data_IF_862761504462
#
_entry.id   IF_862761504462
#
_cell.length_a   1.000
_cell.length_b   1.000
_cell.length_c   1.000
_cell.angle_alpha   90.00
_cell.angle_beta   90.00
_cell.angle_gamma   90.00
#
_symmetry.space_group_name_H-M   'P 1'
#
loop_
_entity.id
_entity.type
_entity.pdbx_description
1 polymer ?
#
# COMPACT_ATOMS: atom_id res chain seq x y z
N UNK A 1 20.80 29.50 57.78
CA UNK A 1 22.24 29.09 57.82
C UNK A 1 21.74 28.07 58.93
N UNK A 2 22.49 26.30 59.10
CA UNK A 2 22.68 25.45 59.73
C UNK A 2 22.57 24.62 58.99
N UNK A 3 23.37 23.59 59.62
CA UNK A 3 23.46 21.96 59.25
C UNK A 3 22.74 21.46 60.98
N UNK A 4 22.79 19.95 61.34
CA UNK A 4 23.69 19.28 60.67
C UNK A 4 23.00 17.41 60.96
N UNK A 5 22.95 16.54 60.80
CA UNK A 5 23.32 15.57 59.33
C UNK A 5 23.17 14.48 59.80
N UNK A 6 23.09 13.49 58.84
CA UNK A 6 22.82 12.11 58.72
C UNK A 6 22.90 11.47 57.30
N UNK A 7 24.15 10.66 56.67
CA UNK A 7 24.63 9.31 57.25
C UNK A 7 23.12 8.52 57.01
N UNK A 8 23.06 7.60 56.16
CA UNK A 8 24.58 7.09 55.54
C UNK A 8 24.10 5.54 54.33
N UNK A 9 24.55 4.97 53.57
CA UNK A 9 25.61 4.41 53.51
C UNK A 9 25.93 4.14 51.85
N UNK A 10 27.17 3.39 52.02
CA UNK A 10 27.86 2.16 50.76
C UNK A 10 26.71 2.23 49.73
N UNK A 11 27.30 1.37 48.54
CA UNK A 11 28.89 1.33 48.01
C UNK A 11 28.87 1.39 46.77
N UNK A 12 30.19 1.45 45.93
CA UNK A 12 31.20 1.05 44.40
C UNK A 12 31.09 -0.21 44.09
N UNK A 13 30.50 -0.26 43.23
CA UNK A 13 31.00 -1.70 42.54
C UNK A 13 30.75 -1.69 40.82
N UNK A 14 32.08 -1.53 40.05
CA UNK A 14 31.85 -1.26 38.74
C UNK A 14 32.95 -2.12 38.18
N UNK A 15 31.86 -2.29 36.62
CA UNK A 15 32.77 -3.34 35.42
C UNK A 15 32.23 -4.87 35.19
N UNK A 16 32.29 -5.66 34.41
CA UNK A 16 31.79 -6.64 33.85
C UNK A 16 30.51 -7.02 34.44
N UNK A 17 29.32 -8.21 33.09
CA UNK A 17 30.49 -8.74 31.95
C UNK A 17 29.53 -8.34 30.76
N UNK A 18 30.46 -7.88 29.98
CA UNK A 18 29.82 -8.30 28.63
C UNK A 18 29.49 -9.31 28.25
N UNK A 19 28.42 -9.64 27.79
CA UNK A 19 28.02 -11.27 27.52
C UNK A 19 28.62 -11.59 25.79
N UNK A 20 29.22 -12.94 25.88
CA UNK A 20 29.86 -13.27 24.79
C UNK A 20 28.34 -13.94 23.94
N UNK A 21 28.31 -13.58 22.58
CA UNK A 21 27.12 -14.28 22.14
C UNK A 21 27.95 -15.16 21.56
N UNK A 22 26.58 -16.67 21.11
CA UNK A 22 27.34 -17.66 20.60
C UNK A 22 27.83 -18.13 19.54
N UNK A 23 28.94 -18.63 19.20
CA UNK A 23 29.12 -18.86 17.05
C UNK A 23 28.64 -19.07 16.59
N UNK A 24 27.27 -19.86 17.15
CA UNK A 24 26.11 -20.46 16.31
C UNK A 24 25.23 -19.36 15.81
N UNK A 25 24.79 -17.81 16.90
CA UNK A 25 24.00 -16.80 16.43
C UNK A 25 24.95 -15.75 15.93
N UNK A 26 25.97 -15.46 15.54
CA UNK A 26 26.35 -14.77 14.29
C UNK A 26 26.38 -15.51 13.12
N UNK A 27 26.52 -16.84 12.64
CA UNK A 27 26.47 -17.95 11.54
C UNK A 27 25.52 -17.51 11.15
N UNK A 28 24.06 -17.54 11.64
CA UNK A 28 22.51 -17.87 11.42
C UNK A 28 22.39 -16.27 11.23
N UNK A 29 22.63 -15.08 11.40
CA UNK A 29 22.76 -13.68 10.71
C UNK A 29 23.31 -14.04 10.04
N UNK A 30 24.43 -14.63 9.70
CA UNK A 30 24.84 -14.22 8.30
C UNK A 30 24.30 -15.04 7.31
N UNK A 31 23.77 -16.00 7.55
CA UNK A 31 22.77 -16.77 6.73
C UNK A 31 21.70 -16.19 6.10
N UNK A 32 21.02 -15.61 7.24
CA UNK A 32 19.75 -14.56 6.88
C UNK A 32 19.96 -13.83 6.04
N UNK A 33 20.80 -12.61 5.96
CA UNK A 33 21.70 -11.98 5.25
C UNK A 33 21.83 -12.19 3.98
N UNK A 34 22.87 -13.32 3.61
CA UNK A 34 23.06 -14.32 2.74
C UNK A 34 21.56 -14.40 1.72
N UNK A 35 20.35 -15.55 2.27
CA UNK A 35 19.29 -15.71 1.91
C UNK A 35 18.41 -14.54 1.69
N UNK A 36 18.43 -13.18 2.05
CA UNK A 36 17.61 -12.07 1.95
C UNK A 36 18.41 -11.11 0.43
N UNK A 37 19.86 -11.26 0.60
CA UNK A 37 20.61 -10.77 -0.58
C UNK A 37 20.63 -11.49 -1.62
N UNK A 38 20.35 -12.81 -1.76
CA UNK A 38 20.46 -13.53 -2.98
C UNK A 38 18.80 -14.09 -3.53
N UNK A 39 17.73 -13.75 -2.46
CA UNK A 39 16.71 -13.46 -3.30
C UNK A 39 16.27 -11.88 -3.41
N UNK A 40 16.56 -10.99 -3.05
CA UNK A 40 17.03 -9.76 -3.59
C UNK A 40 17.94 -9.66 -5.23
N UNK A 41 18.64 -10.42 -5.54
CA UNK A 41 19.72 -10.46 -6.54
C UNK A 41 18.77 -11.75 -7.51
N UNK A 42 18.06 -12.44 -7.20
CA UNK A 42 17.37 -13.26 -7.96
C UNK A 42 16.16 -12.76 -8.78
N UNK A 43 15.21 -11.60 -7.61
CA UNK A 43 13.68 -10.52 -8.10
C UNK A 43 14.54 -10.00 -8.99
N UNK A 44 15.98 -9.11 -8.42
CA UNK A 44 15.82 -8.19 -9.56
C UNK A 44 16.47 -8.94 -11.08
N UNK A 45 16.99 -10.04 -11.20
CA UNK A 45 17.24 -10.35 -12.54
C UNK A 45 16.04 -11.00 -13.06
N UNK A 46 14.88 -11.65 -12.36
CA UNK A 46 13.76 -12.06 -13.09
C UNK A 46 12.71 -10.55 -13.26
N UNK A 47 13.25 -9.78 -12.88
CA UNK A 47 12.22 -8.52 -13.11
C UNK A 47 12.90 -7.81 -14.41
N UNK A 48 14.06 -7.78 -14.63
CA UNK A 48 14.07 -7.01 -16.31
C UNK A 48 13.93 -8.42 -17.66
N UNK A 49 13.89 -9.19 -16.91
CA UNK A 49 13.87 -10.29 -18.34
C UNK A 49 12.21 -10.70 -18.05
N UNK A 50 11.04 -9.80 -17.23
CA UNK A 50 9.54 -9.99 -17.02
C UNK A 50 9.54 -8.64 -17.99
N UNK A 51 9.91 -7.52 -17.93
CA UNK A 51 9.96 -6.45 -19.10
C UNK A 51 10.12 -6.03 -20.10
N UNK A 52 11.25 -7.30 -20.21
CA UNK A 52 11.56 -7.99 -21.77
C UNK A 52 10.54 -8.91 -22.36
N UNK A 53 9.91 -9.49 -21.56
CA UNK A 53 8.74 -10.23 -22.39
C UNK A 53 7.53 -9.69 -22.34
N UNK A 54 7.37 -8.53 -22.55
CA UNK A 54 6.02 -7.10 -22.51
C UNK A 54 5.13 -7.94 -21.73
N UNK A 55 5.27 -8.49 -20.11
CA UNK A 55 4.35 -8.71 -19.16
C UNK A 55 4.54 -7.81 -18.45
N UNK A 56 3.28 -6.76 -18.63
CA UNK A 56 3.34 -5.86 -17.42
C UNK A 56 2.27 -6.51 -16.24
N UNK A 57 2.30 -7.88 -15.88
CA UNK A 57 1.65 -7.97 -14.77
C UNK A 57 2.15 -8.49 -13.53
N UNK A 58 2.22 -7.82 -12.12
CA UNK A 58 3.27 -8.40 -11.62
C UNK A 58 2.44 -8.72 -10.16
N UNK A 59 2.83 -9.83 -9.56
CA UNK A 59 1.38 -11.33 -9.25
C UNK A 59 2.48 -10.67 -7.44
N UNK A 60 1.30 -9.70 -6.91
CA UNK A 60 1.55 -8.89 -5.46
C UNK A 60 1.33 -10.44 -4.17
N UNK A 61 2.50 -11.07 -3.53
CA UNK A 61 1.57 -12.13 -2.37
C UNK A 61 1.54 -11.51 -0.74
N UNK A 62 1.35 -11.66 0.10
CA UNK A 62 1.41 -11.57 1.47
C UNK A 62 2.65 -11.15 1.81
N UNK A 63 3.52 -11.96 1.66
CA UNK A 63 5.11 -11.47 1.71
C UNK A 63 5.77 -10.94 0.81
N UNK A 64 4.79 -9.75 0.04
CA UNK A 64 5.94 -9.12 -0.89
C UNK A 64 6.22 -8.33 -0.37
N UNK A 65 7.49 -7.55 -0.27
CA UNK A 65 7.81 -5.90 0.29
C UNK A 65 7.10 -4.27 -0.67
N UNK A 66 6.23 -3.99 0.01
CA UNK A 66 5.81 -3.06 -0.42
C UNK A 66 6.88 -1.74 -1.33
N UNK A 67 7.94 -1.53 -0.78
CA UNK A 67 9.13 -0.50 -1.10
C UNK A 67 9.40 -1.32 -2.22
N UNK A 68 9.75 -2.65 -2.61
CA UNK A 68 10.58 -3.00 -4.05
C UNK A 68 9.32 -2.67 -5.14
N UNK A 69 8.17 -3.20 -4.69
CA UNK A 69 6.99 -3.33 -5.36
C UNK A 69 6.62 -1.49 -5.89
N UNK A 70 7.24 -0.43 -5.01
CA UNK A 70 7.25 0.69 -4.83
C UNK A 70 8.08 1.99 -6.27
N UNK A 71 9.65 1.02 -6.11
CA UNK A 71 10.66 1.26 -6.76
C UNK A 71 10.30 0.72 -8.25
N UNK A 72 9.57 -0.35 -8.45
CA UNK A 72 9.21 -0.60 -9.81
C UNK A 72 8.29 0.49 -10.38
N UNK A 73 7.21 0.33 -9.76
CA UNK A 73 5.82 1.50 -9.70
C UNK A 73 6.27 2.96 -10.08
N UNK A 74 7.31 3.33 -9.47
CA UNK A 74 7.56 4.86 -9.96
C UNK A 74 8.25 4.77 -11.11
N UNK A 75 9.40 4.01 -11.34
CA UNK A 75 10.32 3.64 -12.70
C UNK A 75 9.32 3.37 -13.44
N UNK A 76 8.56 2.78 -13.82
CA UNK A 76 7.36 2.56 -15.27
C UNK A 76 6.73 4.06 -15.05
N UNK A 77 6.16 4.67 -13.76
CA UNK A 77 5.54 5.90 -13.95
C UNK A 77 6.85 7.44 -14.69
N UNK A 78 7.84 7.31 -14.48
CA UNK A 78 8.76 8.05 -14.50
C UNK A 78 9.60 7.99 -16.41
N UNK A 79 9.04 6.72 -16.67
CA UNK A 79 9.67 6.50 -18.17
C UNK A 79 8.44 6.56 -19.46
N UNK A 80 8.51 6.41 -20.24
CA UNK A 80 7.95 6.23 -21.44
C UNK A 80 7.40 4.97 -21.86
N UNK A 81 7.01 4.30 -20.37
CA UNK A 81 6.26 2.87 -20.67
C UNK A 81 4.82 2.83 -19.81
N UNK A 82 3.72 1.98 -19.95
CA UNK A 82 2.98 1.90 -18.90
C UNK A 82 3.46 1.51 -17.93
N UNK A 83 2.39 2.00 -16.25
CA UNK A 83 2.62 1.48 -15.22
C UNK A 83 2.22 0.19 -15.45
N UNK A 84 2.59 -1.19 -14.31
CA UNK A 84 2.45 -1.98 -14.20
C UNK A 84 1.05 -2.50 -13.42
N UNK A 85 0.29 -3.76 -14.01
CA UNK A 85 -1.27 -3.81 -13.30
C UNK A 85 -0.73 -4.79 -12.53
N UNK A 86 -0.80 -4.71 -11.45
CA UNK A 86 -0.75 -5.27 -9.94
C UNK A 86 -1.63 -6.69 -9.61
N UNK A 87 -1.63 -7.99 -9.67
CA UNK A 87 -2.60 -9.08 -9.73
C UNK A 87 -2.70 -9.38 -7.90
N UNK A 88 -3.88 -9.02 -7.06
CA UNK A 88 -3.62 -9.89 -6.08
C UNK A 88 -4.33 -10.19 -5.85
N UNK A 89 -4.53 -11.57 -4.19
CA UNK A 89 -4.96 -12.41 -4.07
C UNK A 89 -5.33 -12.65 -2.63
N UNK A 90 -6.81 -12.36 -1.73
CA UNK A 90 -6.95 -12.33 -0.50
C UNK A 90 -6.36 -10.46 0.05
N UNK A 91 -6.72 -10.65 1.23
CA UNK A 91 -6.22 -8.97 1.96
C UNK A 91 -5.08 -8.94 2.53
N UNK A 92 -4.39 -9.56 2.39
CA UNK A 92 -2.72 -9.30 2.48
C UNK A 92 -2.01 -8.98 1.30
N UNK A 93 -2.53 -9.85 0.44
CA UNK A 93 -1.93 -9.01 -0.54
C UNK A 93 -2.19 -7.96 -1.27
N UNK A 94 -3.42 -7.48 -1.11
CA UNK A 94 -3.87 -6.18 -1.47
C UNK A 94 -3.59 -5.10 -0.51
N UNK A 95 -3.33 -5.48 0.49
CA UNK A 95 -2.66 -4.60 1.86
C UNK A 95 -0.70 -4.29 1.23
N UNK A 96 -0.25 -5.08 1.08
CA UNK A 96 0.92 -4.86 0.59
C UNK A 96 1.13 -4.10 -1.11
N UNK A 97 0.48 -4.52 -1.83
CA UNK A 97 0.11 -3.23 -3.26
C UNK A 97 -0.55 -2.01 -2.85
N UNK A 98 -1.22 -1.96 -1.85
CA UNK A 98 -2.21 -0.49 -1.67
C UNK A 98 -1.24 0.25 -0.73
N UNK A 99 -0.31 -0.33 0.25
CA UNK A 99 1.03 0.31 0.53
C UNK A 99 1.88 0.34 -0.64
N UNK A 100 2.58 -0.80 -1.74
CA UNK A 100 3.42 0.21 -2.30
C UNK A 100 2.82 1.03 -3.26
N UNK A 101 2.24 0.97 -3.83
CA UNK A 101 1.37 1.93 -4.63
C UNK A 101 1.32 3.77 -3.78
N UNK A 102 0.99 3.82 -2.82
CA UNK A 102 1.15 4.68 -1.49
C UNK A 102 2.78 5.35 -1.69
N UNK A 103 3.57 4.30 -1.40
CA UNK A 103 4.92 4.35 -1.23
C UNK A 103 5.58 5.57 -2.78
N UNK A 104 4.82 4.51 -3.75
CA UNK A 104 5.20 5.10 -5.05
C UNK A 104 4.97 6.26 -5.77
N UNK A 105 3.41 7.05 -4.87
CA UNK A 105 2.77 8.22 -4.82
C UNK A 105 4.17 9.18 -4.35
N UNK A 106 4.68 8.68 -2.74
CA UNK A 106 5.32 9.39 -2.21
C UNK A 106 6.86 9.75 -3.35
N UNK A 107 6.91 8.51 -3.74
CA UNK A 107 8.47 8.85 -4.60
C UNK A 107 8.44 9.74 -5.62
N UNK A 108 7.04 9.86 -5.91
CA UNK A 108 6.12 10.57 -7.56
C UNK A 108 6.11 12.04 -6.52
N UNK A 109 6.15 12.45 -5.41
CA UNK A 109 6.49 14.00 -4.98
C UNK A 109 7.40 14.79 -5.35
N UNK A 110 8.77 13.86 -5.88
CA UNK A 110 9.66 14.97 -6.30
C UNK A 110 9.53 15.06 -7.64
N UNK A 111 8.58 14.77 -8.40
CA UNK A 111 8.06 14.62 -9.59
C UNK A 111 6.71 15.68 -10.09
N UNK A 112 7.09 17.08 -10.46
CA UNK A 112 6.04 18.20 -10.61
C UNK A 112 4.78 18.09 -10.96
N UNK A 113 5.06 17.60 -12.23
CA UNK A 113 3.98 16.94 -13.28
C UNK A 113 3.13 15.65 -12.81
N UNK A 114 3.87 14.84 -12.37
CA UNK A 114 2.90 12.84 -12.29
C UNK A 114 2.68 12.85 -10.96
N UNK A 115 1.75 12.11 -10.97
CA UNK A 115 0.89 11.43 -10.49
C UNK A 115 0.41 10.09 -10.69
N UNK A 116 0.19 9.11 -9.71
CA UNK A 116 -0.69 8.23 -10.00
C UNK A 116 -2.15 7.55 -9.25
N UNK A 117 -2.87 6.90 -9.78
CA UNK A 117 -4.09 6.02 -9.34
C UNK A 117 -4.20 4.75 -9.80
N UNK A 118 -5.38 4.31 -9.10
CA UNK A 118 -5.70 2.57 -9.01
C UNK A 118 -6.89 2.74 -9.67
N UNK A 119 -7.46 1.53 -10.35
CA UNK A 119 -8.27 1.39 -11.31
C UNK A 119 -8.64 -0.31 -10.80
N UNK A 120 -9.26 -0.76 -9.48
CA UNK A 120 -9.25 -2.23 -9.87
C UNK A 120 -10.36 -3.21 -10.30
N UNK A 121 -10.20 -4.44 -10.64
CA UNK A 121 -11.32 -4.90 -11.44
C UNK A 121 -11.02 -6.32 -10.66
N UNK A 122 -12.27 -7.30 -10.88
CA UNK A 122 -11.93 -8.29 -10.31
C UNK A 122 -11.81 -9.33 -11.54
N UNK A 123 -10.56 -10.42 -11.35
CA UNK A 123 -10.64 -11.56 -12.42
C UNK A 123 -10.56 -12.70 -11.80
N UNK A 124 -10.90 -13.89 -12.48
CA UNK A 124 -10.77 -15.35 -12.32
C UNK A 124 -9.46 -15.75 -12.66
N UNK A 125 -9.06 -16.64 -11.50
CA UNK A 125 -7.71 -17.38 -11.98
C UNK A 125 -8.06 -18.86 -11.96
N UNK A 126 -7.21 -19.16 -12.94
CA UNK A 126 -6.75 -20.65 -13.21
C UNK A 126 -7.24 -21.71 -12.02
N UNK A 127 -6.85 -21.03 -10.92
CA UNK A 127 -6.58 -22.36 -9.60
C UNK A 127 -8.60 -21.67 -9.24
N UNK A 128 -9.44 -21.44 -10.06
CA UNK A 128 -10.77 -21.02 -9.45
C UNK A 128 -10.94 -19.51 -8.34
N UNK A 129 -9.82 -19.46 -7.85
CA UNK A 129 -10.20 -18.34 -6.93
C UNK A 129 -10.51 -16.85 -7.73
N UNK A 130 -11.01 -15.93 -6.90
CA UNK A 130 -11.41 -14.72 -7.52
C UNK A 130 -10.05 -13.57 -7.11
N UNK A 131 -8.94 -13.11 -7.99
CA UNK A 131 -8.05 -12.39 -7.72
C UNK A 131 -8.94 -10.46 -7.37
N UNK A 132 -7.51 -9.90 -7.75
CA UNK A 132 -8.28 -8.41 -8.13
C UNK A 132 -6.46 -8.14 -8.80
N UNK A 133 -7.03 -7.72 -10.10
CA UNK A 133 -6.26 -6.66 -10.90
C UNK A 133 -6.32 -5.06 -10.37
N UNK A 134 -4.82 -4.74 -10.42
CA UNK A 134 -5.06 -2.99 -9.71
C UNK A 134 -4.25 -2.78 -11.06
N UNK A 135 -4.77 -1.88 -11.88
CA UNK A 135 -4.50 -1.04 -13.18
C UNK A 135 -3.88 -0.04 -12.27
N UNK A 136 -2.68 0.30 -13.05
CA UNK A 136 -1.98 1.80 -12.26
C UNK A 136 -2.37 2.66 -13.62
N UNK A 137 -2.99 3.95 -13.27
CA UNK A 137 -2.68 4.80 -14.26
C UNK A 137 -2.01 5.95 -14.08
N UNK A 138 -1.52 6.69 -14.64
CA UNK A 138 -0.63 7.93 -15.30
C UNK A 138 -1.92 9.19 -14.82
N UNK A 139 -1.57 10.56 -14.07
CA UNK A 139 -2.16 11.46 -14.23
C UNK A 139 -1.84 12.78 -13.58
N UNK A 140 -1.63 13.46 -14.62
CA UNK A 140 -1.74 14.76 -14.05
C UNK A 140 -1.80 14.82 -12.49
N UNK A 141 -0.66 16.05 -11.66
CA UNK A 141 -0.74 16.27 -10.41
C UNK A 141 -1.82 17.15 -10.12
N UNK A 142 -2.65 16.96 -9.76
CA UNK A 142 -3.95 18.01 -9.41
C UNK A 142 -3.98 18.00 -7.66
N UNK A 143 -4.04 18.92 -7.30
CA UNK A 143 -4.54 19.26 -5.46
C UNK A 143 -6.24 19.91 -5.23
N UNK A 144 -6.51 20.12 -6.01
CA UNK A 144 -8.32 20.72 -5.85
C UNK A 144 -9.19 19.69 -5.65
N UNK A 145 -9.51 20.33 -4.37
CA UNK A 145 -11.62 19.54 -3.99
C UNK A 145 -10.90 18.75 -3.01
N UNK A 146 -10.07 18.35 -2.25
CA UNK A 146 -9.11 17.69 -1.94
C UNK A 146 -10.49 17.85 -0.19
N UNK A 147 -10.37 18.93 0.37
CA UNK A 147 -10.93 19.13 1.94
C UNK A 147 -12.22 19.18 1.24
N UNK A 148 -12.55 18.76 0.88
CA UNK A 148 -14.28 19.00 0.71
C UNK A 148 -15.12 17.48 0.61
N UNK A 149 -14.28 16.74 0.02
CA UNK A 149 -14.63 15.32 0.47
C UNK A 149 -15.28 14.67 1.33
N UNK A 150 -16.37 14.08 1.80
CA UNK A 150 -16.88 12.61 2.20
C UNK A 150 -16.41 11.78 3.02
N UNK A 151 -15.79 11.86 3.88
CA UNK A 151 -15.24 10.59 4.52
C UNK A 151 -16.15 9.62 4.83
N UNK A 152 -15.43 8.66 4.73
CA UNK A 152 -16.06 7.26 4.73
C UNK A 152 -15.01 5.87 5.33
N UNK A 153 -15.40 5.82 6.99
CA UNK A 153 -14.54 5.06 7.46
C UNK A 153 -14.85 3.36 6.92
N UNK A 154 -14.15 2.42 6.71
CA UNK A 154 -14.26 0.87 6.25
C UNK A 154 -13.89 0.69 7.38
N UNK A 155 -14.28 -1.05 7.56
CA UNK A 155 -13.63 -1.61 8.16
C UNK A 155 -13.69 -3.20 8.13
N UNK A 156 -12.67 -4.50 8.47
CA UNK A 156 -12.98 -5.54 8.38
C UNK A 156 -14.22 -6.39 8.04
N UNK A 157 -14.87 -5.72 8.45
CA UNK A 157 -16.91 -6.72 8.57
C UNK A 157 -17.80 -5.84 7.29
N UNK A 158 -17.21 -4.87 6.75
CA UNK A 158 -17.74 -4.09 5.75
C UNK A 158 -18.25 -4.69 4.83
N UNK A 159 -19.33 -4.79 4.35
CA UNK A 159 -20.03 -5.68 3.28
C UNK A 159 -19.57 -4.32 1.81
N UNK A 160 -18.50 -5.13 0.98
CA UNK A 160 -18.22 -4.39 -0.55
C UNK A 160 -19.11 -4.45 -1.16
N UNK A 161 -20.47 -5.14 -0.92
CA UNK A 161 -21.55 -5.05 -1.76
C UNK A 161 -22.17 -3.52 -1.46
N UNK A 162 -22.40 -3.45 -0.50
CA UNK A 162 -23.32 -2.21 0.19
C UNK A 162 -22.24 -0.74 0.30
N UNK A 163 -21.11 -1.29 0.59
CA UNK A 163 -20.07 -0.23 0.11
C UNK A 163 -19.99 0.26 -1.50
N UNK A 164 -20.18 -0.73 -2.45
CA UNK A 164 -19.69 -0.29 -3.68
C UNK A 164 -20.92 0.36 -4.14
N UNK A 165 -22.25 -0.13 -3.73
CA UNK A 165 -23.30 0.82 -4.05
C UNK A 165 -23.42 2.23 -3.74
N UNK A 166 -22.66 2.35 -2.39
CA UNK A 166 -22.79 3.88 -1.79
C UNK A 166 -21.71 5.00 -1.90
N UNK A 167 -20.52 4.10 -2.70
CA UNK A 167 -19.52 4.52 -3.81
C UNK A 167 -20.65 5.22 -5.02
N UNK A 168 -20.94 4.15 -5.43
CA UNK A 168 -22.06 4.42 -6.93
C UNK A 168 -22.99 5.63 -6.99
N UNK A 169 -23.44 5.69 -5.96
CA UNK A 169 -24.50 6.76 -5.96
C UNK A 169 -23.54 7.94 -5.44
N UNK A 170 -22.24 8.41 -4.97
CA UNK A 170 -21.77 9.58 -4.47
C UNK A 170 -21.24 10.08 -5.90
N UNK A 171 -20.89 8.84 -6.87
CA UNK A 171 -20.24 8.87 -8.30
C UNK A 171 -21.17 9.83 -9.37
N UNK A 172 -22.42 9.15 -8.91
CA UNK A 172 -23.65 9.68 -9.99
C UNK A 172 -23.86 11.32 -9.71
N UNK A 173 -23.85 11.50 -8.22
CA UNK A 173 -24.07 13.04 -7.47
C UNK A 173 -22.41 13.89 -7.69
N UNK A 174 -21.96 13.30 -8.40
CA UNK A 174 -20.48 13.95 -9.13
C UNK A 174 -19.69 14.31 -7.88
N UNK A 175 -20.03 14.00 -6.69
CA UNK A 175 -19.05 14.34 -5.04
C UNK A 175 -17.64 13.88 -4.88
N UNK A 176 -17.24 14.43 -4.10
CA UNK A 176 -15.58 14.18 -3.79
C UNK A 176 -16.26 13.19 -2.75
N UNK A 177 -15.08 11.88 -2.54
CA UNK A 177 -15.37 10.86 -1.11
C UNK A 177 -13.87 10.64 -1.33
N UNK A 178 -13.41 10.34 0.53
CA UNK A 178 -12.29 9.45 0.87
C UNK A 178 -12.94 8.31 1.44
N UNK A 179 -11.97 7.17 1.12
CA UNK A 179 -12.39 5.99 1.90
C UNK A 179 -11.20 5.97 2.63
N UNK A 180 -11.22 5.43 4.14
CA UNK A 180 -10.31 5.82 4.75
C UNK A 180 -10.12 3.92 5.57
N UNK A 181 -9.76 3.16 5.53
CA UNK A 181 -9.18 2.08 5.95
C UNK A 181 -8.14 1.09 6.92
N UNK A 182 -8.25 0.90 7.61
CA UNK A 182 -7.47 0.28 8.58
C UNK A 182 -6.98 -1.07 8.52
N UNK A 183 -5.91 -1.78 8.68
CA UNK A 183 -5.47 -3.15 8.10
C UNK A 183 -5.88 -3.98 6.85
N UNK A 184 -5.17 -5.00 6.68
CA UNK A 184 -5.52 -5.71 5.58
C UNK A 184 -6.93 -6.19 4.77
N UNK A 185 -7.84 -6.69 6.24
CA UNK A 185 -9.35 -7.04 5.63
C UNK A 185 -10.04 -5.66 5.43
N UNK A 186 -10.12 -4.36 6.10
CA UNK A 186 -10.43 -3.23 5.71
C UNK A 186 -10.02 -3.02 4.58
N UNK A 187 -9.17 -2.77 3.91
CA UNK A 187 -8.27 -2.26 3.04
C UNK A 187 -8.78 -3.29 1.74
N UNK A 188 -8.83 -4.43 1.78
CA UNK A 188 -9.54 -5.50 1.03
C UNK A 188 -11.08 -5.44 0.35
N UNK A 189 -11.85 -4.71 1.64
CA UNK A 189 -13.35 -4.49 1.33
C UNK A 189 -13.55 -3.46 0.67
N UNK A 190 -12.64 -2.52 0.90
CA UNK A 190 -12.52 -1.31 0.33
C UNK A 190 -12.26 -1.24 -1.25
N UNK A 191 -11.23 -2.16 -1.39
CA UNK A 191 -10.87 -2.20 -3.16
C UNK A 191 -11.79 -2.89 -3.64
N UNK A 192 -12.07 -4.22 -2.87
CA UNK A 192 -13.74 -4.53 -3.82
C UNK A 192 -14.86 -3.93 -3.85
N UNK A 193 -15.14 -2.80 -3.05
CA UNK A 193 -16.53 -1.77 -3.34
C UNK A 193 -16.01 -0.71 -4.29
N UNK A 194 -14.90 -0.81 -4.44
CA UNK A 194 -14.57 0.20 -5.65
C UNK A 194 -14.62 -0.38 -6.89
N UNK A 195 -14.27 -1.57 -6.58
CA UNK A 195 -14.36 -2.30 -7.83
C UNK A 195 -15.67 -2.85 -8.50
N UNK A 196 -17.04 -3.40 -7.43
CA UNK A 196 -17.95 -3.24 -7.55
C UNK A 196 -18.71 -2.05 -7.91
N UNK A 197 -18.49 -0.95 -7.26
CA UNK A 197 -19.01 0.53 -7.77
C UNK A 197 -18.54 1.14 -9.38
N UNK A 198 -17.35 0.51 -9.95
CA UNK A 198 -17.44 0.81 -11.06
C UNK A 198 -18.04 0.10 -11.99
N UNK A 199 -18.03 -1.31 -11.65
CA UNK A 199 -19.15 -1.89 -12.52
C UNK A 199 -20.69 -1.63 -12.76
N UNK A 200 -21.23 -1.16 -11.59
CA UNK A 200 -22.54 0.05 -10.93
C UNK A 200 -22.62 0.65 -11.99
N UNK A 201 -21.35 1.63 -12.12
CA UNK A 201 -21.27 3.00 -13.31
C UNK A 201 -21.00 3.21 -14.40
N UNK A 202 -20.90 1.30 -15.09
CA UNK A 202 -20.16 1.55 -16.20
C UNK A 202 -21.36 1.80 -17.69
N UNK A 203 -22.60 1.81 -17.53
CA UNK A 203 -23.55 1.73 -18.38
C UNK A 203 -23.63 3.54 -18.26
N UNK A 204 -23.03 4.12 -17.82
CA UNK A 204 -23.45 5.65 -17.23
C UNK A 204 -22.09 6.18 -18.24
N UNK A 205 -21.57 6.01 -18.50
CA UNK A 205 -19.70 6.26 -19.14
C UNK A 205 -19.15 6.74 -17.98
N UNK A 206 -18.78 6.27 -16.95
CA UNK A 206 -18.29 6.72 -15.81
C UNK A 206 -17.36 5.60 -14.98
N UNK A 207 -15.97 5.94 -14.64
CA UNK A 207 -15.08 5.13 -14.31
C UNK A 207 -14.77 5.69 -12.59
N UNK A 208 -14.32 4.83 -12.00
CA UNK A 208 -13.51 5.41 -10.94
C UNK A 208 -12.32 4.80 -10.32
N UNK A 209 -11.68 5.58 -9.97
CA UNK A 209 -10.56 5.62 -9.47
C UNK A 209 -10.06 5.93 -8.24
N UNK A 210 -9.02 5.40 -7.79
CA UNK A 210 -8.22 6.06 -6.31
C UNK A 210 -7.09 6.47 -6.08
N UNK A 211 -6.49 7.13 -5.62
CA UNK A 211 -4.94 7.75 -5.19
C UNK A 211 -4.93 7.26 -4.03
N UNK A 212 -4.35 6.24 -3.29
CA UNK A 212 -4.34 5.98 -2.34
C UNK A 212 -2.78 6.33 -1.43
N UNK A 213 -2.93 6.86 -0.07
CA UNK A 213 -1.48 7.44 0.66
C UNK A 213 -1.79 6.75 1.79
N UNK A 214 -0.37 7.33 3.12
CA UNK A 214 -0.89 6.90 4.22
C UNK A 214 -1.42 8.05 5.31
N UNK A 215 -2.58 7.73 5.60
CA UNK A 215 -2.73 8.79 7.00
C UNK A 215 -2.57 8.38 8.42
N UNK A 216 -2.48 9.10 9.43
CA UNK A 216 -2.98 8.92 10.45
C UNK A 216 -4.22 9.26 11.09
N UNK A 217 -4.76 7.95 11.90
CA UNK A 217 -5.85 8.10 12.74
C UNK A 217 -5.72 7.59 14.12
N UNK A 218 -6.81 7.99 14.99
CA UNK A 218 -6.54 7.71 16.11
C UNK A 218 -5.09 7.55 17.15
N UNK A 219 -4.88 8.30 17.69
CA UNK A 219 -3.66 8.06 18.89
C UNK A 219 -2.04 7.65 17.75
N UNK A 220 -2.04 7.75 16.24
CA UNK A 220 -1.39 7.59 15.92
C UNK A 220 -1.03 6.21 14.90
N UNK A 221 -2.41 5.79 14.86
CA UNK A 221 -2.56 4.26 14.28
C UNK A 221 -2.41 4.94 12.35
N UNK A 222 -1.51 4.29 11.81
CA UNK A 222 -1.40 4.33 10.06
C UNK A 222 -2.65 3.76 9.64
N UNK A 223 -2.97 4.10 8.86
CA UNK A 223 -4.17 3.60 7.99
C UNK A 223 -3.88 4.19 6.42
N UNK A 224 -4.75 3.68 5.48
CA UNK A 224 -5.05 4.44 4.33
C UNK A 224 -5.77 5.22 3.90
N UNK A 225 -5.66 6.13 3.71
CA UNK A 225 -6.30 6.99 2.63
C UNK A 225 -6.89 6.96 1.54
N UNK A 226 -7.82 6.95 0.50
CA UNK A 226 -7.80 6.62 -0.54
C UNK A 226 -9.14 7.88 -1.24
N UNK A 227 -8.42 8.74 -1.75
CA UNK A 227 -9.20 10.11 -2.17
C UNK A 227 -9.54 9.09 -3.59
N UNK A 228 -10.86 8.87 -3.91
CA UNK A 228 -11.75 8.17 -5.14
C UNK A 228 -11.74 9.63 -6.31
N UNK A 229 -11.39 9.16 -7.18
CA UNK A 229 -11.60 9.78 -8.76
C UNK A 229 -12.81 9.75 -9.28
N UNK A 230 -13.78 10.47 -9.67
CA UNK A 230 -15.01 10.48 -10.59
C UNK A 230 -14.56 11.28 -12.21
N UNK A 231 -14.21 10.39 -13.41
CA UNK A 231 -14.01 10.52 -13.99
C UNK A 231 -14.81 9.90 -15.20
N UNK A 232 -15.56 10.92 -16.65
CA UNK A 232 -16.36 10.58 -17.34
C UNK A 232 -15.45 9.79 -18.20
N UNK A 233 -15.93 8.84 -19.26
CA UNK A 233 -15.10 8.06 -20.37
C UNK A 233 -15.71 8.36 -21.75
#
# INVERSE_FOLDING_TARGET
GGGRAAAAERRSGAARHMSHLSPDDEADVHGEAARAKTQDEHMSRTFFARIERGNNLTKIGSGSNPRDTAMLIAAQARACVDCPTLQVVGPQSTNQALKAIAIARTFLKESDDTDICVQPEFTHLEDGHTGILLHIRKKERRTSGEAEAQQLKVASGTDSKVLGGAISAFAREGRRMVVIAIGAGSINAAIKGLAIARKNVEEEAIDLLCKPEFTEVNDGTTALRMLLLVEQT
#
